data_IF_776543912180
#
_entry.id   IF_776543912180
#
_cell.length_a   1.000
_cell.length_b   1.000
_cell.length_c   1.000
_cell.angle_alpha   90.00
_cell.angle_beta   90.00
_cell.angle_gamma   90.00
#
_symmetry.space_group_name_H-M   'P 1'
#
loop_
_entity.id
_entity.type
_entity.pdbx_description
1 polymer ?
#
# COMPACT_ATOMS: atom_id res chain seq x y z
N UNK A 1 -25.10 13.75 -8.22
CA UNK A 1 -23.60 12.74 -8.66
C UNK A 1 -24.32 10.90 -8.18
N UNK A 2 -24.94 10.63 -7.10
CA UNK A 2 -25.43 9.09 -7.26
C UNK A 2 -26.36 8.86 -8.06
N UNK A 3 -27.90 9.80 -7.87
CA UNK A 3 -29.10 9.21 -8.27
C UNK A 3 -28.56 9.45 -9.77
N UNK A 4 -28.09 10.58 -10.72
CA UNK A 4 -27.29 10.87 -11.59
C UNK A 4 -26.67 9.47 -12.63
N UNK A 5 -26.11 8.90 -11.69
CA UNK A 5 -24.88 7.97 -11.62
C UNK A 5 -23.62 8.46 -12.85
N UNK A 6 -23.17 9.41 -11.91
CA UNK A 6 -22.12 10.14 -12.59
C UNK A 6 -21.11 9.57 -12.49
N UNK A 7 -20.84 8.40 -11.43
CA UNK A 7 -19.25 7.95 -11.39
C UNK A 7 -19.91 7.10 -11.13
N UNK A 8 -18.26 5.77 -11.09
CA UNK A 8 -18.76 4.66 -11.02
C UNK A 8 -17.62 3.70 -9.94
N UNK A 9 -18.20 3.56 -9.01
CA UNK A 9 -16.91 2.62 -8.40
C UNK A 9 -16.67 1.01 -8.23
N UNK A 10 -15.37 0.50 -8.85
CA UNK A 10 -14.83 -0.86 -8.96
C UNK A 10 -14.21 -1.09 -7.92
N UNK A 11 -14.06 -2.30 -7.75
CA UNK A 11 -12.90 -2.87 -6.56
C UNK A 11 -12.61 -3.96 -7.20
N UNK A 12 -11.22 -4.56 -6.93
CA UNK A 12 -10.65 -5.79 -7.04
C UNK A 12 -9.80 -6.47 -5.29
N UNK A 13 -10.11 -7.45 -4.91
CA UNK A 13 -9.34 -7.75 -3.98
C UNK A 13 -8.70 -8.99 -4.17
N UNK A 14 -7.29 -9.45 -3.51
CA UNK A 14 -6.79 -10.80 -3.69
C UNK A 14 -6.66 -11.28 -2.36
N UNK A 15 -6.10 -12.78 -2.08
CA UNK A 15 -5.52 -13.10 -0.91
C UNK A 15 -4.61 -14.04 -1.32
N UNK A 16 -3.58 -14.24 -0.59
CA UNK A 16 -2.34 -15.10 -1.17
C UNK A 16 -1.49 -15.90 -0.12
N UNK A 17 -1.56 -17.05 0.02
CA UNK A 17 -0.58 -17.64 1.02
C UNK A 17 0.77 -16.91 1.25
N UNK A 18 1.26 -16.45 2.14
CA UNK A 18 2.55 -15.78 2.29
C UNK A 18 3.17 -15.89 3.81
N UNK A 19 4.37 -15.94 3.15
CA UNK A 19 5.53 -15.89 4.43
C UNK A 19 6.32 -14.93 4.61
N UNK A 20 6.75 -14.04 6.04
CA UNK A 20 7.81 -13.28 5.86
C UNK A 20 9.65 -14.13 5.41
N UNK A 21 10.25 -13.52 4.55
CA UNK A 21 11.47 -14.50 4.29
C UNK A 21 12.50 -13.23 4.25
N UNK A 22 14.03 -13.31 4.94
CA UNK A 22 15.07 -12.70 4.46
C UNK A 22 14.82 -11.22 5.29
N UNK A 23 13.99 -11.44 6.53
CA UNK A 23 13.84 -10.38 8.00
C UNK A 23 13.02 -9.66 7.06
N UNK A 24 13.13 -8.97 5.65
CA UNK A 24 12.47 -7.52 5.54
C UNK A 24 11.63 -8.37 4.07
N UNK A 25 11.19 -8.65 4.11
CA UNK A 25 10.20 -9.50 2.75
C UNK A 25 9.48 -10.14 2.96
N UNK A 26 8.70 -10.40 1.91
CA UNK A 26 6.68 -10.70 1.92
C UNK A 26 7.09 -11.75 0.59
N UNK A 27 7.59 -13.16 1.03
CA UNK A 27 7.31 -14.07 -0.52
C UNK A 27 5.18 -14.48 -0.33
N UNK A 28 4.99 -14.21 -1.63
CA UNK A 28 3.67 -14.66 -1.70
C UNK A 28 3.92 -16.42 -3.02
N UNK A 29 2.76 -17.04 -2.58
CA UNK A 29 2.48 -18.19 -3.27
C UNK A 29 1.56 -18.65 -4.07
N UNK A 30 1.13 -19.05 -5.11
CA UNK A 30 0.47 -19.48 -6.27
C UNK A 30 -0.73 -20.28 -5.25
N UNK A 31 -0.17 -21.06 -4.35
CA UNK A 31 -1.49 -21.97 -3.51
C UNK A 31 -0.98 -22.50 -2.19
N UNK A 32 -2.11 -22.81 -1.67
CA UNK A 32 -1.34 -23.38 0.28
C UNK A 32 -0.57 -24.24 0.09
N UNK A 33 0.07 -25.00 -1.33
CA UNK A 33 1.09 -25.75 -0.77
C UNK A 33 2.63 -25.35 -0.78
N UNK A 34 2.60 -24.23 -1.41
CA UNK A 34 3.78 -22.90 -0.82
C UNK A 34 4.89 -23.72 -1.77
N UNK A 35 5.16 -24.03 -2.81
CA UNK A 35 5.99 -24.73 -3.56
C UNK A 35 6.44 -24.14 -4.40
N UNK A 36 5.36 -23.01 -5.40
CA UNK A 36 5.45 -22.53 -6.12
C UNK A 36 5.68 -20.94 -6.14
N UNK A 37 6.41 -19.83 -5.85
CA UNK A 37 6.78 -18.39 -5.58
C UNK A 37 5.86 -18.17 -6.75
N UNK A 38 5.25 -16.72 -6.44
CA UNK A 38 4.63 -16.14 -7.27
C UNK A 38 5.00 -14.68 -7.52
N UNK A 39 5.38 -13.81 -6.30
CA UNK A 39 6.19 -12.62 -5.93
C UNK A 39 6.22 -12.36 -4.80
N UNK A 40 7.22 -11.15 -4.66
CA UNK A 40 7.77 -10.66 -3.80
C UNK A 40 7.29 -9.65 -3.42
N UNK A 41 6.83 -9.14 -2.07
CA UNK A 41 6.84 -7.76 -1.77
C UNK A 41 7.65 -7.15 -0.86
N UNK A 42 8.58 -6.47 -1.07
CA UNK A 42 9.92 -5.67 -0.26
C UNK A 42 9.86 -4.43 0.43
N UNK A 43 9.76 -4.84 1.66
CA UNK A 43 9.64 -4.12 2.71
C UNK A 43 11.18 -2.93 3.38
N UNK A 44 11.01 -1.98 3.87
CA UNK A 44 11.47 -1.10 4.32
C UNK A 44 11.71 -1.14 5.98
N UNK A 45 12.77 -1.00 6.49
CA UNK A 45 13.03 -1.13 8.18
C UNK A 45 13.47 -0.06 9.02
N UNK A 46 12.78 0.54 9.85
CA UNK A 46 12.90 1.72 10.44
C UNK A 46 14.99 1.63 11.23
N UNK A 47 15.40 2.48 10.52
CA UNK A 47 16.78 2.16 11.18
C UNK A 47 17.44 3.41 12.04
N UNK A 48 15.87 4.39 12.58
CA UNK A 48 16.56 5.24 13.71
C UNK A 48 17.14 4.23 15.12
N UNK A 49 17.79 5.26 16.05
CA UNK A 49 18.17 4.59 17.42
C UNK A 49 17.24 5.00 17.88
N UNK A 50 16.48 3.75 18.73
CA UNK A 50 15.74 4.09 19.68
C UNK A 50 16.36 3.95 20.99
N UNK A 51 15.46 4.80 21.96
CA UNK A 51 15.38 4.72 23.33
C UNK A 51 14.68 3.96 24.27
N UNK A 52 13.83 3.26 23.54
CA UNK A 52 12.64 2.55 23.98
C UNK A 52 12.80 1.37 23.79
N UNK A 53 13.10 0.04 24.37
CA UNK A 53 12.89 -1.08 24.11
C UNK A 53 11.49 -1.77 23.23
N UNK A 54 10.98 -0.70 22.02
CA UNK A 54 10.10 -1.11 21.11
C UNK A 54 11.73 -1.31 19.86
N UNK A 55 10.56 -2.63 18.88
CA UNK A 55 11.29 -2.81 17.90
C UNK A 55 11.84 -1.50 16.79
N UNK A 56 12.54 -2.08 15.73
CA UNK A 56 12.56 -1.38 14.58
C UNK A 56 11.93 -2.09 13.76
N UNK A 57 10.61 -1.25 13.44
CA UNK A 57 9.74 -2.76 12.52
C UNK A 57 9.68 -2.23 10.97
N UNK A 58 9.58 -3.30 10.41
CA UNK A 58 9.27 -3.89 9.14
C UNK A 58 7.78 -3.83 9.24
N UNK A 59 7.04 -4.17 7.23
CA UNK A 59 5.72 -4.43 7.48
C UNK A 59 6.12 -6.24 7.28
N UNK A 60 6.62 -6.95 7.51
CA UNK A 60 7.35 -7.70 6.70
C UNK A 60 7.44 -8.80 8.02
N UNK A 61 7.33 -8.13 9.31
CA UNK A 61 7.37 -8.27 10.85
C UNK A 61 5.94 -8.90 11.53
N UNK A 62 4.70 -8.54 10.55
CA UNK A 62 3.53 -8.92 10.72
C UNK A 62 3.11 -10.10 10.03
N UNK A 63 4.08 -10.71 9.32
CA UNK A 63 3.48 -12.27 8.32
C UNK A 63 4.73 -13.26 9.10
N UNK A 64 3.85 -14.55 9.40
CA UNK A 64 4.89 -15.58 9.66
C UNK A 64 5.98 -15.57 8.91
N UNK A 65 7.55 -16.04 9.69
CA UNK A 65 8.77 -16.18 8.95
C UNK A 65 8.32 -17.54 8.42
N UNK A 66 8.82 -17.91 7.36
CA UNK A 66 9.21 -19.11 6.41
C UNK A 66 9.45 -20.16 7.65
N UNK A 67 10.50 -19.93 8.13
CA UNK A 67 11.32 -21.33 9.10
C UNK A 67 10.12 -21.58 10.07
N UNK A 68 9.35 -20.58 10.50
CA UNK A 68 8.30 -20.69 11.74
C UNK A 68 7.21 -21.88 11.63
N UNK A 69 7.23 -22.36 10.46
CA UNK A 69 6.50 -23.62 9.74
C UNK A 69 4.65 -23.25 9.68
N UNK A 70 4.55 -21.76 10.31
CA UNK A 70 3.04 -21.06 10.31
C UNK A 70 2.41 -20.77 9.23
N UNK A 71 1.34 -21.52 8.71
CA UNK A 71 0.92 -20.30 7.58
C UNK A 71 -0.19 -19.50 7.19
N UNK A 72 0.48 -18.55 7.03
CA UNK A 72 0.08 -17.22 7.17
C UNK A 72 -0.07 -16.36 5.84
N UNK A 73 -1.46 -15.58 5.50
CA UNK A 73 -1.52 -14.90 4.66
C UNK A 73 -1.74 -13.16 4.61
N UNK A 74 -1.35 -13.12 3.43
CA UNK A 74 -1.76 -11.46 3.01
C UNK A 74 -2.47 -11.15 2.14
N UNK A 75 -3.47 -10.22 2.47
CA UNK A 75 -4.34 -9.67 1.08
C UNK A 75 -3.85 -8.57 0.26
N UNK A 76 -4.66 -8.56 -0.46
CA UNK A 76 -4.08 -6.76 -1.74
C UNK A 76 -5.47 -6.46 -2.01
N UNK A 77 -5.46 -4.90 -2.56
CA UNK A 77 -6.29 -4.49 -3.12
C UNK A 77 -6.37 -2.78 -4.05
N UNK A 78 -7.32 -2.98 -4.67
CA UNK A 78 -7.96 -1.73 -5.29
C UNK A 78 -9.25 -1.28 -5.76
N UNK A 79 -9.19 -0.28 -5.05
CA UNK A 79 -10.34 0.72 -5.47
C UNK A 79 -10.87 1.92 -6.08
N UNK A 80 -11.59 2.26 -7.09
CA UNK A 80 -12.11 3.33 -7.40
C UNK A 80 -13.11 3.62 -7.32
N UNK A 81 -13.19 5.23 -7.05
CA UNK A 81 -14.99 5.89 -7.37
C UNK A 81 -14.55 7.19 -8.36
N UNK A 82 -13.30 7.24 -9.20
CA UNK A 82 -13.13 8.04 -9.66
C UNK A 82 -13.63 8.04 -11.46
N UNK A 83 -14.17 7.19 -11.83
CA UNK A 83 -14.71 6.51 -13.04
C UNK A 83 -15.51 7.74 -13.67
N UNK A 84 -15.35 8.54 -14.61
CA UNK A 84 -16.18 9.86 -14.50
C UNK A 84 -16.20 11.17 -14.04
N UNK A 85 -15.15 11.21 -13.28
CA UNK A 85 -14.81 12.33 -12.58
C UNK A 85 -14.18 13.47 -13.61
N UNK A 86 -13.22 12.96 -14.70
CA UNK A 86 -12.35 13.74 -15.16
C UNK A 86 -13.79 14.64 -16.11
N UNK A 87 -14.45 13.61 -16.50
CA UNK A 87 -15.46 14.65 -17.48
C UNK A 87 -16.51 15.36 -17.15
N UNK A 88 -17.36 14.98 -15.70
CA UNK A 88 -17.66 15.84 -14.95
C UNK A 88 -17.04 17.67 -14.47
N UNK A 89 -15.83 16.97 -13.96
CA UNK A 89 -14.89 18.45 -14.02
C UNK A 89 -14.63 19.12 -14.42
N UNK A 90 -14.45 18.56 -16.08
CA UNK A 90 -14.06 19.50 -17.64
C UNK A 90 -15.09 20.11 -17.66
N UNK A 91 -16.32 19.66 -17.67
CA UNK A 91 -17.57 19.95 -18.10
C UNK A 91 -17.84 21.15 -17.18
N UNK A 92 -17.29 21.08 -15.84
CA UNK A 92 -17.94 22.43 -15.44
C UNK A 92 -16.69 23.39 -15.24
N UNK A 93 -15.78 23.34 -16.23
CA UNK A 93 -14.89 23.68 -15.58
C UNK A 93 -14.95 25.03 -17.04
N UNK A 94 -15.41 23.90 -18.49
CA UNK A 94 -15.94 24.54 -19.89
C UNK A 94 -16.86 25.73 -19.45
N UNK A 95 -17.98 25.61 -18.52
CA UNK A 95 -18.41 26.81 -18.06
C UNK A 95 -18.35 27.51 -17.11
N UNK A 96 -16.82 27.70 -16.87
CA UNK A 96 -16.03 28.64 -15.88
C UNK A 96 -16.82 28.26 -14.49
N UNK A 97 -16.95 27.12 -14.31
CA UNK A 97 -17.22 26.93 -12.61
C UNK A 97 -16.37 26.21 -11.84
N UNK A 98 -15.95 26.54 -11.65
CA UNK A 98 -14.36 25.96 -10.92
C UNK A 98 -14.62 25.72 -9.85
N UNK A 99 -15.37 26.30 -8.77
CA UNK A 99 -16.37 25.74 -7.86
C UNK A 99 -16.91 24.16 -8.02
N UNK A 100 -17.40 24.25 -8.63
CA UNK A 100 -18.13 22.79 -9.34
C UNK A 100 -17.28 21.60 -9.65
N UNK A 101 -16.18 22.03 -10.07
CA UNK A 101 -15.23 21.14 -10.25
C UNK A 101 -14.39 20.69 -9.48
N UNK A 102 -14.04 21.64 -8.96
CA UNK A 102 -12.81 21.67 -7.44
C UNK A 102 -13.75 20.30 -6.37
N UNK A 103 -15.52 20.83 -5.95
CA UNK A 103 -15.95 19.91 -5.19
C UNK A 103 -16.82 18.74 -5.85
N UNK A 104 -16.81 18.04 -6.83
CA UNK A 104 -16.71 17.09 -7.68
C UNK A 104 -15.83 16.12 -7.74
N UNK A 105 -14.50 16.61 -7.66
CA UNK A 105 -13.29 15.55 -7.61
C UNK A 105 -13.27 15.96 -6.21
N UNK A 106 -13.09 16.88 -4.85
CA UNK A 106 -12.88 16.18 -3.65
C UNK A 106 -14.04 15.32 -3.82
N UNK A 107 -15.35 15.07 -4.18
CA UNK A 107 -16.60 14.03 -3.46
C UNK A 107 -15.55 13.34 -4.19
N UNK A 108 -15.66 12.60 -5.05
CA UNK A 108 -14.96 11.09 -5.78
C UNK A 108 -13.89 10.82 -4.85
N UNK A 109 -13.03 11.23 -4.30
CA UNK A 109 -11.54 11.38 -3.54
C UNK A 109 -12.03 10.76 -2.19
N UNK A 110 -13.39 11.68 -1.58
CA UNK A 110 -13.55 11.06 -0.44
C UNK A 110 -15.00 9.71 -0.46
N UNK A 111 -14.99 9.29 -1.74
CA UNK A 111 -15.83 8.05 -1.91
C UNK A 111 -15.11 7.17 -2.47
N UNK A 112 -13.96 7.26 -2.55
CA UNK A 112 -12.62 6.59 -3.12
C UNK A 112 -12.49 5.99 -1.45
N UNK A 113 -11.71 7.07 -0.76
CA UNK A 113 -11.43 6.56 1.02
C UNK A 113 -12.69 5.54 1.80
N UNK A 114 -14.00 6.34 1.26
CA UNK A 114 -15.27 5.48 2.02
C UNK A 114 -15.16 4.04 1.55
N UNK A 115 -14.54 3.93 -0.08
CA UNK A 115 -14.63 2.71 -0.41
C UNK A 115 -13.81 1.66 0.15
N UNK A 116 -12.69 2.72 0.19
CA UNK A 116 -11.16 1.75 0.93
C UNK A 116 -11.68 1.25 1.99
N UNK A 117 -12.42 2.19 3.32
CA UNK A 117 -13.02 1.84 4.44
C UNK A 117 -13.65 0.56 4.52
N UNK A 118 -14.71 1.12 3.62
CA UNK A 118 -15.57 0.17 3.61
C UNK A 118 -15.62 -1.59 3.14
N UNK A 119 -14.57 -1.81 1.38
CA UNK A 119 -13.83 -2.75 1.68
C UNK A 119 -13.10 -3.38 2.34
N UNK A 120 -11.92 -2.82 3.14
CA UNK A 120 -11.43 -3.06 4.54
C UNK A 120 -12.39 -3.80 5.41
N UNK A 121 -13.55 -3.25 5.88
CA UNK A 121 -14.80 -3.47 6.67
C UNK A 121 -14.61 -5.13 6.27
N UNK A 122 -15.60 -5.04 5.51
CA UNK A 122 -15.88 -6.81 4.36
C UNK A 122 -15.26 -7.51 4.10
N UNK A 123 -13.44 -6.95 4.23
CA UNK A 123 -12.46 -8.08 3.93
C UNK A 123 -12.13 -8.58 5.32
N UNK A 124 -12.21 -8.22 6.55
CA UNK A 124 -12.21 -8.47 7.94
C UNK A 124 -13.60 -9.14 8.52
N UNK A 125 -14.66 -9.05 7.86
CA UNK A 125 -15.87 -9.85 8.24
C UNK A 125 -16.50 -11.14 7.47
N UNK A 126 -15.91 -10.88 5.82
CA UNK A 126 -16.60 -11.40 5.37
C UNK A 126 -15.52 -12.74 4.64
N UNK A 127 -14.58 -11.77 3.77
CA UNK A 127 -13.48 -12.34 2.82
C UNK A 127 -12.66 -13.13 3.53
N UNK A 128 -11.84 -12.40 4.30
CA UNK A 128 -11.12 -12.98 5.27
C UNK A 128 -11.49 -13.70 6.33
N UNK A 129 -12.58 -12.96 6.87
CA UNK A 129 -13.30 -13.28 8.11
C UNK A 129 -12.49 -13.79 9.21
N UNK A 130 -11.64 -12.85 9.84
CA UNK A 130 -10.81 -13.16 10.89
C UNK A 130 -11.60 -12.26 11.94
N UNK A 131 -12.44 -11.51 12.15
CA UNK A 131 -13.53 -10.51 12.66
C UNK A 131 -14.93 -10.24 12.15
N UNK A 132 -15.50 -12.12 11.92
CA UNK A 132 -16.51 -11.92 11.32
C UNK A 132 -17.91 -11.23 12.52
N UNK A 133 -17.64 -10.88 13.50
CA UNK A 133 -18.47 -10.49 14.58
C UNK A 133 -18.43 -8.92 15.04
N UNK A 134 -17.23 -8.47 14.34
CA UNK A 134 -16.94 -7.25 14.33
C UNK A 134 -17.84 -5.98 14.13
N UNK A 135 -18.80 -5.36 14.92
CA UNK A 135 -19.80 -4.01 14.51
C UNK A 135 -19.10 -2.86 15.27
N UNK A 136 -18.35 -2.35 14.42
CA UNK A 136 -18.35 -0.53 14.86
C UNK A 136 -18.52 0.29 13.77
N UNK A 137 -19.00 1.58 14.79
CA UNK A 137 -19.65 2.58 14.54
C UNK A 137 -18.40 3.20 13.66
N UNK A 138 -18.72 4.05 12.43
CA UNK A 138 -17.95 4.86 11.68
C UNK A 138 -16.61 5.66 12.09
N UNK A 139 -17.07 6.24 13.35
CA UNK A 139 -16.08 6.48 14.53
C UNK A 139 -14.96 5.76 14.79
N UNK A 140 -15.56 4.70 15.42
CA UNK A 140 -14.60 4.13 15.52
C UNK A 140 -13.75 3.13 14.49
N UNK A 141 -14.12 2.89 13.04
CA UNK A 141 -13.45 2.79 11.70
C UNK A 141 -12.65 4.03 11.71
N UNK A 142 -12.68 5.40 11.94
CA UNK A 142 -12.11 6.43 11.44
C UNK A 142 -10.78 6.20 12.49
N UNK A 143 -11.26 5.78 14.10
CA UNK A 143 -10.36 5.76 14.92
C UNK A 143 -9.23 4.48 14.59
N UNK A 144 -9.55 3.66 13.99
CA UNK A 144 -9.14 2.74 13.77
C UNK A 144 -8.99 1.57 14.56
N UNK A 145 -10.33 1.08 15.11
CA UNK A 145 -10.17 0.41 16.24
C UNK A 145 -10.60 -0.85 15.99
N UNK A 146 -10.21 -1.33 14.98
CA UNK A 146 -10.81 -2.63 14.52
C UNK A 146 -9.05 -3.31 14.09
N UNK A 147 -9.18 -4.67 14.10
CA UNK A 147 -7.69 -5.55 14.26
C UNK A 147 -7.59 -5.47 12.72
N UNK A 148 -5.93 -5.60 12.59
CA UNK A 148 -5.11 -5.33 11.15
C UNK A 148 -5.06 -4.01 10.29
N UNK A 149 -4.30 -3.92 9.44
CA UNK A 149 -3.91 -2.64 9.29
C UNK A 149 -3.82 -2.46 6.94
N UNK A 150 -4.44 -1.56 6.30
CA UNK A 150 -4.41 -1.70 5.12
C UNK A 150 -3.36 -1.50 4.58
N UNK A 151 -2.04 -0.99 4.52
CA UNK A 151 -1.21 0.11 4.21
C UNK A 151 -0.69 0.22 2.39
N UNK A 152 -0.69 1.41 2.23
CA UNK A 152 -0.39 1.75 0.63
C UNK A 152 1.20 1.92 -0.07
N UNK A 153 1.65 1.61 -0.87
CA UNK A 153 2.53 2.20 -1.36
C UNK A 153 2.97 3.44 -1.91
N UNK A 154 3.65 3.93 -1.29
CA UNK A 154 3.74 5.42 -0.90
C UNK A 154 3.21 6.37 0.08
N UNK A 155 2.57 5.31 1.17
CA UNK A 155 2.52 6.01 2.75
C UNK A 155 3.69 5.37 3.91
N UNK A 156 3.77 6.43 4.56
CA UNK A 156 5.15 6.22 5.60
C UNK A 156 5.16 4.67 6.11
N UNK A 157 4.52 3.94 5.99
CA UNK A 157 4.84 2.72 6.26
C UNK A 157 5.74 1.75 5.39
N UNK A 158 5.04 2.28 4.24
CA UNK A 158 6.05 1.41 2.72
C UNK A 158 6.27 2.77 1.53
N UNK A 159 7.40 3.63 1.97
CA UNK A 159 7.24 4.83 0.90
C UNK A 159 7.94 4.47 -0.34
N UNK A 160 8.22 3.49 -0.94
CA UNK A 160 8.21 2.91 -2.17
C UNK A 160 7.30 2.75 -2.87
N UNK A 161 6.79 3.81 -3.71
CA UNK A 161 5.86 3.65 -4.64
C UNK A 161 5.33 2.57 -5.74
N UNK A 162 7.08 2.59 -6.14
CA UNK A 162 6.93 0.96 -7.43
C UNK A 162 7.01 -0.18 -6.62
N UNK A 163 6.21 0.00 -5.64
CA UNK A 163 5.57 -1.69 -5.05
C UNK A 163 4.37 -1.88 -6.01
N UNK A 164 3.75 -0.44 -6.05
CA UNK A 164 2.12 -0.82 -6.80
C UNK A 164 2.47 -1.47 -8.51
N UNK A 165 3.85 -1.93 -8.52
CA UNK A 165 3.56 -1.86 -9.97
C UNK A 165 3.50 -4.05 -9.83
N UNK A 166 3.81 -4.68 -8.38
CA UNK A 166 3.82 -5.76 -8.16
C UNK A 166 2.24 -5.95 -7.64
N UNK A 167 1.76 -5.23 -7.34
CA UNK A 167 0.34 -5.47 -6.42
C UNK A 167 -0.39 -5.39 -7.88
N UNK A 168 -0.65 -4.28 -8.70
CA UNK A 168 -1.57 -4.16 -9.94
C UNK A 168 -1.63 -5.54 -10.84
N UNK A 169 -0.43 -6.24 -10.89
CA UNK A 169 0.24 -7.39 -11.71
C UNK A 169 -0.74 -8.50 -10.72
N UNK A 170 -0.73 -8.59 -9.41
CA UNK A 170 -0.76 -9.86 -8.76
C UNK A 170 -2.50 -9.47 -8.94
N UNK A 171 -2.99 -8.37 -8.52
CA UNK A 171 -4.81 -8.35 -8.92
C UNK A 171 -5.04 -8.15 -10.34
N UNK A 172 -4.74 -8.36 -11.30
CA UNK A 172 -4.94 -7.75 -12.57
C UNK A 172 -6.25 -6.57 -12.74
N UNK A 173 -5.24 -5.48 -12.08
CA UNK A 173 -6.23 -4.21 -11.71
C UNK A 173 -7.08 -3.26 -13.01
N UNK A 174 -6.09 -3.58 -13.81
CA UNK A 174 -5.79 -2.95 -15.23
C UNK A 174 -7.44 -3.18 -15.72
N UNK A 175 -7.06 -4.61 -16.25
CA UNK A 175 -7.98 -5.26 -16.82
C UNK A 175 -9.47 -5.43 -15.95
N UNK A 176 -9.34 -5.71 -14.34
CA UNK A 176 -10.35 -6.24 -14.07
C UNK A 176 -11.20 -4.87 -13.31
N UNK A 177 -11.04 -3.82 -13.22
CA UNK A 177 -11.42 -2.68 -12.93
C UNK A 177 -11.15 -1.26 -13.73
N UNK A 178 -10.11 -1.10 -14.66
CA UNK A 178 -9.62 -0.16 -15.43
C UNK A 178 -9.01 0.92 -14.81
N UNK A 179 -8.24 0.82 -13.43
CA UNK A 179 -7.56 1.99 -12.57
C UNK A 179 -6.01 1.16 -13.24
N UNK A 180 -5.18 2.06 -13.87
CA UNK A 180 -4.19 2.23 -14.34
C UNK A 180 -2.74 2.79 -13.45
N UNK A 181 -1.83 2.29 -13.66
CA UNK A 181 -0.57 3.14 -13.24
C UNK A 181 0.10 4.42 -14.21
N UNK A 182 0.41 5.62 -13.82
CA UNK A 182 1.48 6.30 -14.64
C UNK A 182 2.62 6.15 -14.22
N UNK A 183 3.77 6.54 -15.21
CA UNK A 183 4.93 6.05 -15.29
C UNK A 183 6.05 6.64 -13.92
N UNK A 184 5.14 7.69 -12.97
CA UNK A 184 5.23 7.62 -11.61
C UNK A 184 4.35 6.96 -10.56
N UNK A 185 3.66 5.67 -10.88
CA UNK A 185 2.85 5.06 -10.20
C UNK A 185 1.68 6.22 -9.30
N UNK A 186 1.15 7.00 -10.05
CA UNK A 186 0.01 7.57 -9.77
C UNK A 186 -1.08 6.47 -10.21
N UNK A 187 -2.04 6.59 -9.30
CA UNK A 187 -3.19 6.05 -9.73
C UNK A 187 -4.20 6.50 -10.71
N UNK A 188 -4.65 6.25 -11.92
CA UNK A 188 -5.71 6.56 -12.73
C UNK A 188 -7.12 5.31 -12.89
N UNK A 189 -8.07 6.20 -12.75
CA UNK A 189 -8.56 7.84 -12.03
C UNK A 189 -7.68 8.20 -10.58
N UNK A 190 -7.91 9.67 -10.66
CA UNK A 190 -7.12 9.80 -9.31
C UNK A 190 -8.19 9.61 -7.91
N UNK A 191 -9.18 9.36 -7.76
CA UNK A 191 -9.85 8.78 -7.06
C UNK A 191 -9.67 7.27 -6.68
N UNK A 192 -8.68 6.74 -6.54
CA UNK A 192 -8.03 5.35 -6.30
C UNK A 192 -7.66 5.26 -5.17
N UNK A 193 -7.62 3.95 -4.50
CA UNK A 193 -6.93 4.06 -3.18
C UNK A 193 -6.28 2.18 -3.54
N UNK A 194 -4.98 1.70 -3.68
CA UNK A 194 -4.32 0.43 -3.34
C UNK A 194 -3.56 0.40 -2.03
N UNK A 195 -3.88 -0.82 -2.08
CA UNK A 195 -2.70 -1.60 -0.49
C UNK A 195 -2.69 -2.66 -0.56
N UNK A 196 -1.91 -3.25 0.77
CA UNK A 196 -1.79 -4.38 1.35
C UNK A 196 -2.92 -4.90 2.41
N UNK A 197 -3.42 -5.65 2.84
CA UNK A 197 -3.89 -6.38 3.84
C UNK A 197 -3.14 -7.12 4.92
N UNK A 198 -2.94 -6.49 5.72
CA UNK A 198 -2.63 -7.89 7.24
C UNK A 198 -3.45 -7.92 8.57
N UNK A 199 -3.56 -9.11 8.49
CA UNK A 199 -4.00 -9.53 9.19
C UNK A 199 -4.16 -9.54 10.93
N UNK A 200 -2.83 -9.33 11.06
CA UNK A 200 -1.80 -10.20 12.74
C UNK A 200 -2.22 -8.42 13.83
N UNK A 201 -2.86 -9.45 14.88
CA UNK A 201 -3.41 -8.61 15.64
C UNK A 201 -2.58 -7.28 16.16
N UNK A 202 -1.15 -7.47 16.13
CA UNK A 202 -0.29 -6.21 16.69
C UNK A 202 0.02 -5.68 15.65
N UNK A 203 -0.24 -5.67 14.09
CA UNK A 203 -0.16 -4.95 13.32
C UNK A 203 -0.47 -3.39 12.87
N UNK A 204 0.84 -2.55 13.04
CA UNK A 204 -0.20 -1.07 13.39
C UNK A 204 0.39 -0.13 11.92
N UNK A 205 0.36 0.89 12.16
CA UNK A 205 1.07 2.07 10.97
C UNK A 205 1.91 2.47 12.00
N UNK A 206 3.23 2.67 10.85
CA UNK A 206 4.49 3.02 11.90
C UNK A 206 4.95 4.36 10.43
N UNK A 207 5.91 5.11 10.52
CA UNK A 207 7.14 5.46 9.41
C UNK A 207 7.90 4.50 9.30
N UNK A 208 8.52 4.45 8.25
CA UNK A 208 9.62 3.77 8.41
C UNK A 208 11.10 4.67 8.30
N UNK A 209 10.71 5.98 8.20
CA UNK A 209 11.82 7.61 8.69
C UNK A 209 12.37 7.31 7.87
N UNK A 210 13.91 8.05 8.13
CA UNK A 210 15.57 7.78 7.53
C UNK A 210 15.92 6.57 7.60
N UNK A 211 16.37 6.39 6.34
CA UNK A 211 16.86 5.28 6.29
C UNK A 211 18.60 5.68 5.65
N UNK A 212 19.65 4.68 6.23
CA UNK A 212 20.99 5.05 5.44
C UNK A 212 21.48 3.96 4.36
N UNK A 213 22.30 4.61 3.67
CA UNK A 213 23.12 3.83 2.44
C UNK A 213 22.78 2.70 2.21
N UNK A 214 23.36 2.03 3.78
CA UNK A 214 23.57 0.31 3.76
C UNK A 214 22.40 -0.17 3.17
N UNK A 215 20.81 0.27 3.70
CA UNK A 215 19.89 -0.58 3.19
C UNK A 215 19.00 0.02 2.02
N UNK A 216 19.73 1.13 1.41
CA UNK A 216 19.56 1.20 0.12
C UNK A 216 19.91 0.13 -1.04
N UNK A 217 21.29 0.61 -0.66
CA UNK A 217 21.88 -0.51 -1.32
C UNK A 217 21.58 -2.27 -1.02
N UNK A 218 21.20 -2.61 0.05
CA UNK A 218 20.41 -4.00 0.19
C UNK A 218 19.22 -3.89 -0.61
N UNK A 219 18.20 -3.25 -0.36
CA UNK A 219 16.86 -2.92 -1.00
C UNK A 219 17.09 -2.96 -2.43
N UNK A 220 17.62 -2.11 -3.16
CA UNK A 220 18.06 -2.14 -4.67
C UNK A 220 18.46 -3.14 -5.12
N UNK A 221 19.33 -3.92 -4.54
CA UNK A 221 19.47 -5.87 -4.66
C UNK A 221 18.32 -6.48 -4.78
N UNK A 222 18.08 -6.87 -4.15
CA UNK A 222 16.60 -7.24 -3.77
C UNK A 222 15.34 -6.47 -4.92
N UNK A 223 14.97 -6.11 -4.92
CA UNK A 223 14.10 -5.27 -6.34
C UNK A 223 14.65 -5.51 -7.59
N UNK A 224 16.24 -5.88 -7.67
CA UNK A 224 16.80 -5.82 -9.39
C UNK A 224 16.72 -4.65 -10.17
N UNK A 225 17.03 -3.90 -8.89
CA UNK A 225 17.06 -2.27 -9.23
C UNK A 225 18.70 -1.22 -9.27
N UNK A 226 18.80 -0.39 -10.56
CA UNK A 226 19.94 0.34 -10.24
C UNK A 226 19.93 0.87 -9.11
N UNK A 227 21.04 1.13 -7.94
CA UNK A 227 21.33 2.12 -6.84
C UNK A 227 20.33 3.57 -7.45
N UNK A 228 21.23 3.99 -8.19
CA UNK A 228 20.17 5.70 -8.60
C UNK A 228 18.80 5.51 -8.75
N UNK A 229 18.74 4.16 -9.34
CA UNK A 229 17.08 4.34 -9.59
C UNK A 229 16.05 4.18 -8.18
N UNK A 230 17.04 3.34 -7.57
CA UNK A 230 16.29 2.98 -6.26
C UNK A 230 16.42 4.32 -4.85
N UNK A 231 17.54 4.90 -4.97
CA UNK A 231 17.55 6.57 -4.71
C UNK A 231 16.79 7.92 -4.94
N UNK A 232 16.16 7.44 -6.33
CA UNK A 232 15.62 8.40 -7.31
C UNK A 232 14.17 8.13 -6.39
N UNK A 233 13.67 7.09 -6.36
CA UNK A 233 12.21 6.68 -5.68
C UNK A 233 11.94 6.66 -3.83
N UNK A 234 13.41 6.86 -3.37
CA UNK A 234 13.32 6.98 -1.78
C UNK A 234 13.89 8.33 -1.46
N UNK A 235 14.17 9.14 -2.62
CA UNK A 235 14.74 10.16 -2.15
C UNK A 235 13.96 10.93 -0.69
N UNK A 236 12.74 10.94 -0.38
CA UNK A 236 11.80 11.69 0.64
C UNK A 236 12.73 11.27 1.91
N UNK A 237 13.27 9.68 2.44
CA UNK A 237 13.86 8.77 3.77
C UNK A 237 14.95 8.89 3.21
N UNK A 238 15.95 9.02 2.21
CA UNK A 238 17.39 9.05 2.36
C UNK A 238 17.97 10.09 3.59
N UNK A 239 18.41 9.61 4.22
CA UNK A 239 19.08 9.77 5.63
C UNK A 239 21.37 10.34 5.13
N UNK A 240 20.77 10.53 3.61
CA UNK A 240 22.58 10.99 2.83
C UNK A 240 22.48 11.30 1.33
N UNK A 241 23.36 12.22 1.14
CA UNK A 241 23.46 12.57 -0.33
C UNK A 241 23.71 11.32 -1.22
N UNK A 242 22.66 11.26 -2.36
CA UNK A 242 23.22 10.49 -3.60
C UNK A 242 24.42 10.93 -3.96
N UNK A 243 25.29 9.89 -4.51
CA UNK A 243 26.11 10.43 -4.95
C UNK A 243 28.36 10.79 -3.82
N UNK A 244 27.30 11.31 -2.97
CA UNK A 244 28.56 12.00 -1.97
C UNK A 244 29.63 10.71 -1.61
N UNK A 245 30.73 10.68 -1.92
CA UNK A 245 31.87 10.07 -1.47
C UNK A 245 31.74 9.71 -0.16
N UNK A 246 31.93 8.55 0.09
CA UNK A 246 31.55 8.09 1.87
C UNK A 246 32.62 8.88 2.59
N UNK A 247 32.22 9.67 3.73
CA UNK A 247 33.10 10.49 5.04
C UNK A 247 34.20 9.25 5.12
N UNK A 248 35.14 9.18 5.66
CA UNK A 248 36.02 8.60 6.12
C UNK A 248 35.19 8.89 7.69
N UNK A 249 35.16 7.64 8.53
CA UNK A 249 34.75 8.09 10.11
C UNK A 249 36.16 8.66 10.50
N UNK A 250 36.37 9.58 11.41
CA UNK A 250 37.27 10.10 11.91
C UNK A 250 37.02 9.08 13.12
N UNK A 251 38.64 8.51 13.07
CA UNK A 251 39.04 7.20 13.89
C UNK A 251 38.54 7.34 15.11
#
# INVERSE_FOLDING_TARGET
MVEEKWLKARAVIGFWPANEIDVDDIELYADDDRKEPLEVFHTLRQQMKRSSERANFALADFVAPKDSGVADYIGGFCVSAGFGEDDIARGFREKHDDYRAILSQSLADRLAEAFAEHMHERVRKEFWAYAADENLSNMELIEEKYRGIRPAPGYPAQPDHTEKAALFKLLDAEEKIGVTLTESYAMWPGASVSGLYFSHPQSEYFGVGKIERDQVVEYAKRKGMELKVMERWLAPILNYTPGAEPEEEAA
#
